data_IF_837652691457
#
_entry.id   IF_837652691457
#
_cell.length_a   1.000
_cell.length_b   1.000
_cell.length_c   1.000
_cell.angle_alpha   90.00
_cell.angle_beta   90.00
_cell.angle_gamma   90.00
#
_symmetry.space_group_name_H-M   'P 1'
#
loop_
_entity.id
_entity.type
_entity.pdbx_description
1 polymer ?
#
# COMPACT_ATOMS: atom_id res chain seq x y z
N UNK A 1 81.72 32.23 36.47
CA UNK A 1 81.76 32.52 34.78
C UNK A 1 80.47 31.60 34.51
N UNK A 2 79.79 33.39 34.06
CA UNK A 2 78.67 32.51 33.10
C UNK A 2 78.93 31.83 31.76
N UNK A 3 77.65 31.09 31.43
CA UNK A 3 76.96 30.82 30.55
C UNK A 3 75.47 30.19 30.65
N UNK A 4 74.61 31.17 30.59
CA UNK A 4 73.11 30.96 30.14
C UNK A 4 73.44 30.71 28.98
N UNK A 5 72.69 29.58 28.19
CA UNK A 5 72.30 29.86 26.69
C UNK A 5 70.88 28.68 26.62
N UNK A 6 69.93 29.79 26.45
CA UNK A 6 68.75 28.70 25.94
C UNK A 6 68.97 28.17 24.35
N UNK A 7 68.12 26.63 24.54
CA UNK A 7 67.66 26.48 23.17
C UNK A 7 66.36 25.64 23.32
N UNK A 8 65.48 26.29 23.10
CA UNK A 8 64.12 25.43 23.19
C UNK A 8 63.81 25.00 22.05
N UNK A 9 63.65 23.42 21.48
CA UNK A 9 63.22 23.26 20.13
C UNK A 9 62.79 21.49 20.91
N UNK A 10 61.48 21.51 20.81
CA UNK A 10 60.80 20.39 19.64
C UNK A 10 59.40 20.43 20.21
N UNK A 11 58.58 20.77 19.97
CA UNK A 11 56.87 20.70 20.67
C UNK A 11 57.03 19.67 19.46
N UNK A 12 56.63 18.01 20.27
CA UNK A 12 55.91 17.21 19.45
C UNK A 12 54.38 17.17 20.08
N UNK A 13 53.22 18.20 18.94
CA UNK A 13 52.22 17.87 19.23
C UNK A 13 51.61 17.43 17.74
N UNK A 14 51.98 16.41 17.59
CA UNK A 14 51.04 15.61 16.60
C UNK A 14 49.44 15.58 16.46
N UNK A 15 48.94 16.77 15.10
CA UNK A 15 47.93 17.11 14.89
C UNK A 15 47.24 15.85 14.87
N UNK A 16 46.47 15.39 15.31
CA UNK A 16 45.40 14.18 14.86
C UNK A 16 44.46 15.45 14.61
N UNK A 17 44.29 15.11 13.26
CA UNK A 17 43.87 15.47 11.94
C UNK A 17 42.27 14.79 12.29
N UNK A 18 41.32 14.84 13.44
CA UNK A 18 40.10 14.60 13.17
C UNK A 18 39.64 14.85 11.79
N UNK A 19 39.55 13.55 11.31
CA UNK A 19 38.61 13.44 9.84
C UNK A 19 37.01 13.65 10.16
N UNK A 20 36.64 14.62 9.06
CA UNK A 20 35.20 15.35 9.75
C UNK A 20 34.72 13.95 9.50
N UNK A 21 33.65 14.10 10.70
CA UNK A 21 32.51 12.76 10.94
C UNK A 21 31.55 12.93 9.58
N UNK A 22 31.40 11.83 8.93
CA UNK A 22 30.89 11.92 7.41
C UNK A 22 29.14 12.38 8.31
N UNK A 23 29.01 13.11 8.05
CA UNK A 23 27.29 13.72 8.64
C UNK A 23 26.64 12.81 7.95
N UNK A 24 25.87 12.00 8.27
CA UNK A 24 25.13 10.80 7.78
C UNK A 24 23.86 11.05 7.65
N UNK A 25 23.40 11.25 6.40
CA UNK A 25 22.26 11.53 5.14
C UNK A 25 21.05 11.17 6.82
N UNK A 26 20.11 12.41 6.97
CA UNK A 26 19.30 11.74 8.55
C UNK A 26 18.11 11.05 6.98
N UNK A 27 17.32 10.56 7.43
CA UNK A 27 16.29 9.90 6.84
C UNK A 27 14.84 9.46 7.97
N UNK A 28 13.92 10.27 7.37
CA UNK A 28 12.77 10.25 7.92
C UNK A 28 11.98 9.02 7.35
N UNK A 29 11.28 8.22 8.46
CA UNK A 29 10.51 6.90 9.08
C UNK A 29 9.53 7.33 9.20
N UNK A 30 8.46 7.32 8.34
CA UNK A 30 6.76 7.43 8.51
C UNK A 30 5.69 5.92 8.20
N UNK A 31 5.39 5.92 9.19
CA UNK A 31 4.61 4.55 9.86
C UNK A 31 2.77 5.02 10.11
N UNK A 32 2.47 4.92 8.89
CA UNK A 32 1.24 4.64 8.73
C UNK A 32 -0.04 3.72 9.56
N UNK A 33 -0.70 3.77 10.48
CA UNK A 33 -1.97 2.38 10.63
C UNK A 33 -3.03 2.45 10.05
N UNK A 34 -3.93 1.23 10.00
CA UNK A 34 -4.76 0.89 9.72
C UNK A 34 -6.28 1.95 9.68
N UNK A 35 -7.02 1.06 9.43
CA UNK A 35 -8.55 0.97 10.42
C UNK A 35 -8.62 1.06 11.60
N UNK A 36 -9.78 2.08 12.32
CA UNK A 36 -9.43 2.06 13.83
C UNK A 36 -8.31 1.83 14.42
N UNK A 37 -6.72 2.29 13.96
CA UNK A 37 -5.69 2.40 14.75
C UNK A 37 -5.52 3.62 15.06
N UNK A 38 -4.17 3.28 15.73
CA UNK A 38 -3.57 5.01 16.35
C UNK A 38 -2.22 5.09 15.92
N UNK A 39 -1.36 5.75 16.00
CA UNK A 39 -0.09 6.04 16.20
C UNK A 39 0.68 5.08 17.45
N UNK A 40 0.43 4.58 18.47
CA UNK A 40 0.68 3.80 19.12
C UNK A 40 0.54 2.48 18.59
N UNK A 41 0.16 2.15 17.60
CA UNK A 41 0.12 0.70 16.76
C UNK A 41 1.44 0.15 16.34
N UNK A 42 2.18 0.93 15.76
CA UNK A 42 3.72 0.71 15.66
C UNK A 42 4.62 1.15 16.92
N UNK A 43 4.13 1.44 18.32
CA UNK A 43 5.16 1.06 19.40
C UNK A 43 5.87 0.21 19.23
N UNK A 44 5.83 -1.28 19.36
CA UNK A 44 6.75 -1.95 19.21
C UNK A 44 7.89 -1.94 17.76
N UNK A 45 6.88 -1.83 16.79
CA UNK A 45 7.82 -1.57 15.41
C UNK A 45 9.39 -0.45 15.95
N UNK A 46 8.58 0.59 16.42
CA UNK A 46 9.25 1.89 16.22
C UNK A 46 10.45 1.86 17.58
N UNK A 47 10.14 0.90 18.32
CA UNK A 47 10.99 0.73 19.89
C UNK A 47 11.87 -0.46 19.21
N UNK A 48 11.52 -1.30 18.12
CA UNK A 48 13.06 -2.23 17.81
C UNK A 48 13.68 -1.62 16.68
N UNK A 49 13.20 -0.48 15.66
CA UNK A 49 13.80 0.81 15.08
C UNK A 49 15.01 1.17 16.01
N UNK A 50 14.02 1.48 16.99
CA UNK A 50 15.40 2.70 17.82
C UNK A 50 16.17 2.14 18.74
N UNK A 51 16.11 0.79 18.70
CA UNK A 51 17.45 -0.25 19.17
C UNK A 51 18.53 -0.54 18.30
N UNK A 52 18.28 -0.42 17.10
CA UNK A 52 19.30 -0.61 16.12
C UNK A 52 20.39 0.66 15.68
N UNK A 53 21.78 0.91 16.33
CA UNK A 53 22.54 0.96 16.24
C UNK A 53 23.06 2.15 14.31
N UNK A 54 22.84 0.65 13.84
CA UNK A 54 22.91 0.92 12.26
C UNK A 54 22.08 1.99 11.79
N UNK A 55 21.13 2.13 12.32
CA UNK A 55 19.87 2.84 11.96
C UNK A 55 19.87 4.37 12.89
N UNK A 56 21.01 5.05 13.84
CA UNK A 56 20.87 6.14 14.09
C UNK A 56 20.45 7.37 13.19
N UNK A 57 20.64 7.37 12.27
CA UNK A 57 20.48 8.72 11.03
C UNK A 57 18.89 8.68 11.31
N UNK A 58 18.08 7.67 11.37
CA UNK A 58 16.74 7.30 11.45
C UNK A 58 15.92 8.26 12.10
N UNK A 59 14.70 8.90 11.49
CA UNK A 59 13.97 9.64 12.17
C UNK A 59 12.28 8.57 12.39
N UNK A 60 12.09 7.75 13.19
CA UNK A 60 11.24 6.74 13.33
C UNK A 60 9.80 7.42 13.64
N UNK A 61 8.57 8.28 13.06
CA UNK A 61 7.38 8.79 13.36
C UNK A 61 6.36 7.67 13.21
N UNK A 62 5.41 7.86 14.07
CA UNK A 62 4.26 6.81 13.75
C UNK A 62 3.79 8.53 13.62
N UNK A 63 2.79 8.52 12.49
CA UNK A 63 1.93 9.46 11.75
C UNK A 63 0.59 9.37 12.76
N UNK A 64 0.28 10.40 13.19
CA UNK A 64 -0.60 11.31 13.99
C UNK A 64 -1.72 11.76 13.55
N UNK A 65 -1.67 12.20 12.12
CA UNK A 65 -2.84 12.80 11.77
C UNK A 65 -4.10 12.12 11.94
N UNK A 66 -3.92 10.97 11.51
CA UNK A 66 -5.01 10.20 11.56
C UNK A 66 -5.46 9.60 12.99
N UNK A 67 -4.95 9.53 14.04
CA UNK A 67 -5.40 9.02 15.08
C UNK A 67 -6.82 9.34 15.71
N UNK A 68 -7.34 9.92 15.50
CA UNK A 68 -8.30 10.48 15.90
C UNK A 68 -9.77 9.90 16.13
N UNK A 69 -10.80 9.84 16.87
CA UNK A 69 -12.20 9.36 16.50
C UNK A 69 -12.57 9.33 15.35
N UNK A 70 -12.71 8.22 14.39
CA UNK A 70 -13.59 8.09 12.95
C UNK A 70 -12.88 8.17 12.21
N UNK A 71 -11.47 8.94 12.26
CA UNK A 71 -10.61 9.54 10.96
C UNK A 71 -10.70 8.80 9.83
N UNK A 72 -10.21 7.52 10.31
CA UNK A 72 -9.86 6.58 9.21
C UNK A 72 -11.12 6.12 8.23
N UNK A 73 -12.63 6.68 8.58
CA UNK A 73 -13.90 6.39 8.22
C UNK A 73 -14.07 7.11 6.95
N UNK A 74 -13.43 8.81 7.07
CA UNK A 74 -13.27 9.42 5.72
C UNK A 74 -13.28 9.62 4.60
N UNK A 75 -12.96 7.79 4.03
CA UNK A 75 -12.30 8.17 2.59
C UNK A 75 -10.24 8.34 2.55
N UNK A 76 -10.20 7.39 2.15
CA UNK A 76 -8.79 6.94 1.86
C UNK A 76 -7.74 8.19 0.89
N UNK A 77 -8.71 9.10 0.52
CA UNK A 77 -8.60 10.46 0.07
C UNK A 77 -8.46 11.33 0.79
N UNK A 78 -8.92 12.02 1.78
CA UNK A 78 -9.13 12.41 2.62
C UNK A 78 -7.97 12.27 3.89
N UNK A 79 -7.79 10.98 4.00
CA UNK A 79 -7.23 10.24 5.17
C UNK A 79 -5.45 10.41 5.09
N UNK A 80 -5.06 10.39 3.34
CA UNK A 80 -4.16 10.81 2.81
C UNK A 80 -3.94 12.02 2.26
N UNK A 81 -4.78 13.12 2.28
CA UNK A 81 -4.30 14.43 2.45
C UNK A 81 -3.97 15.05 3.49
N UNK A 82 -4.21 14.22 4.57
CA UNK A 82 -3.78 14.38 5.36
C UNK A 82 -2.37 13.69 6.44
N UNK A 83 -2.06 12.74 5.51
CA UNK A 83 -1.02 12.08 5.97
C UNK A 83 0.34 12.88 5.16
N UNK A 84 -0.21 13.68 3.74
CA UNK A 84 0.68 14.31 3.17
C UNK A 84 0.85 15.75 3.68
N UNK A 85 0.07 15.88 4.41
CA UNK A 85 0.45 17.60 5.12
C UNK A 85 1.07 17.19 6.50
N UNK A 86 1.01 16.10 7.02
CA UNK A 86 1.70 15.57 8.37
C UNK A 86 3.69 15.34 7.89
N UNK A 87 3.31 14.91 6.45
CA UNK A 87 5.05 14.52 6.10
C UNK A 87 5.92 15.94 5.63
N UNK A 88 4.81 17.10 5.15
CA UNK A 88 5.21 18.50 4.93
C UNK A 88 6.12 19.08 6.39
N UNK A 89 4.99 18.96 7.18
CA UNK A 89 5.18 19.68 8.52
C UNK A 89 6.37 18.65 9.21
N UNK A 90 6.57 17.16 9.10
CA UNK A 90 7.51 16.59 9.23
C UNK A 90 9.04 16.81 9.14
N UNK A 91 8.88 17.17 7.48
CA UNK A 91 10.05 17.67 7.03
C UNK A 91 10.79 18.83 7.54
N UNK A 92 10.03 19.75 7.85
CA UNK A 92 10.54 21.21 7.91
C UNK A 92 11.00 20.85 9.81
N UNK A 93 10.09 20.44 10.62
CA UNK A 93 10.27 19.89 11.89
C UNK A 93 11.64 19.04 12.11
N UNK A 94 12.30 18.58 11.42
CA UNK A 94 13.29 17.87 11.28
C UNK A 94 14.43 18.09 10.45
N UNK A 95 14.38 19.53 10.60
CA UNK A 95 15.69 19.93 9.47
C UNK A 95 15.87 19.71 8.37
N UNK A 96 15.45 19.06 7.15
CA UNK A 96 15.09 18.91 5.55
C UNK A 96 15.79 17.27 5.39
N UNK A 97 15.24 16.54 6.62
CA UNK A 97 15.81 15.14 5.90
C UNK A 97 15.97 14.85 4.49
N UNK A 98 16.92 14.16 3.75
CA UNK A 98 17.55 13.87 2.55
C UNK A 98 17.02 12.34 2.28
N UNK A 99 16.49 11.84 2.93
CA UNK A 99 15.39 10.52 2.09
C UNK A 99 14.66 10.48 3.42
N UNK A 100 13.67 9.86 2.43
CA UNK A 100 12.26 9.14 3.22
C UNK A 100 11.70 7.75 3.10
N UNK A 101 11.34 7.27 3.95
CA UNK A 101 10.85 6.01 3.89
C UNK A 101 9.37 5.78 4.37
N UNK A 102 8.67 5.03 3.97
CA UNK A 102 6.63 5.08 4.49
C UNK A 102 6.83 3.45 4.56
N UNK A 103 6.12 3.44 5.85
CA UNK A 103 5.42 2.05 6.27
C UNK A 103 4.32 2.32 6.01
N UNK A 104 3.34 1.21 5.75
CA UNK A 104 1.92 1.24 6.06
C UNK A 104 1.56 0.11 6.39
N UNK A 105 0.32 -0.38 7.20
CA UNK A 105 -0.28 -1.54 8.19
C UNK A 105 -1.44 -1.07 7.50
N UNK A 106 -2.09 -2.56 6.87
CA UNK A 106 -3.33 -2.27 6.69
C UNK A 106 -3.90 -1.74 5.34
N UNK A 107 -5.01 -1.01 6.05
CA UNK A 107 -5.53 0.55 5.28
C UNK A 107 -4.41 1.44 5.49
N UNK A 108 -3.30 1.34 6.13
CA UNK A 108 -2.27 2.08 5.96
C UNK A 108 -1.47 2.37 4.78
N UNK A 109 -0.98 1.37 4.28
CA UNK A 109 -0.50 0.83 2.74
C UNK A 109 -1.25 1.64 1.86
N UNK A 110 -2.80 1.65 1.98
CA UNK A 110 -3.48 2.71 0.74
C UNK A 110 -3.60 4.38 0.69
N UNK A 111 -3.22 4.55 2.64
CA UNK A 111 -3.35 5.80 2.81
C UNK A 111 -1.59 6.68 2.49
N UNK A 112 -0.84 6.08 2.75
CA UNK A 112 0.55 5.94 2.43
C UNK A 112 0.49 6.02 0.60
N UNK A 113 0.34 5.10 0.32
CA UNK A 113 0.03 5.30 -1.66
C UNK A 113 -0.15 6.56 -2.24
N UNK A 114 -1.76 6.89 -1.24
CA UNK A 114 -2.15 8.18 -1.54
C UNK A 114 -1.22 9.20 -1.31
N UNK A 115 -1.04 9.50 -0.15
CA UNK A 115 0.26 10.46 0.29
C UNK A 115 0.74 10.73 -0.67
N UNK A 116 1.76 9.18 -1.24
CA UNK A 116 3.09 9.30 -2.09
C UNK A 116 2.66 9.89 -3.14
N UNK A 117 1.55 10.10 -3.83
CA UNK A 117 1.37 10.53 -5.45
C UNK A 117 0.95 12.28 -4.88
N UNK A 118 0.32 12.46 -3.65
CA UNK A 118 0.49 13.81 -3.67
C UNK A 118 1.54 14.15 -3.75
N UNK A 119 2.67 13.54 -2.90
CA UNK A 119 4.06 14.36 -2.55
C UNK A 119 4.85 14.50 -4.32
N UNK A 120 4.52 13.41 -4.04
CA UNK A 120 5.36 13.05 -6.15
C UNK A 120 4.80 14.76 -6.59
N UNK A 121 3.77 14.98 -6.90
CA UNK A 121 2.90 16.07 -7.64
C UNK A 121 3.27 17.12 -7.33
N UNK A 122 3.39 17.51 -6.17
CA UNK A 122 4.33 18.55 -5.18
C UNK A 122 5.10 18.78 -5.42
N UNK A 123 6.25 17.78 -6.08
CA UNK A 123 7.70 17.56 -6.22
C UNK A 123 8.49 17.46 -5.35
N UNK A 124 7.61 16.95 -3.87
CA UNK A 124 8.92 17.12 -2.74
C UNK A 124 9.82 16.15 -3.25
N UNK A 125 9.81 14.64 -3.46
CA UNK A 125 10.60 13.89 -3.89
C UNK A 125 11.69 14.44 -4.58
N UNK A 126 11.67 15.87 -5.18
CA UNK A 126 13.22 16.36 -5.48
C UNK A 126 13.89 17.32 -4.34
N UNK A 127 13.55 17.38 -3.07
CA UNK A 127 14.14 18.13 -1.90
C UNK A 127 14.34 16.57 -0.44
N UNK A 128 13.44 15.76 -0.75
CA UNK A 128 13.41 14.13 0.02
C UNK A 128 13.19 13.26 -0.52
N UNK A 129 14.65 12.48 -0.81
CA UNK A 129 14.66 11.32 -1.50
C UNK A 129 14.23 10.18 -1.40
N UNK A 130 13.00 9.36 -1.68
CA UNK A 130 12.30 8.80 -2.02
C UNK A 130 13.51 6.99 -1.62
N UNK A 131 12.99 6.34 -0.48
CA UNK A 131 13.79 5.50 -0.45
C UNK A 131 13.10 3.59 -0.56
N UNK A 132 12.39 3.54 0.98
CA UNK A 132 11.40 2.51 1.21
C UNK A 132 9.99 2.70 1.33
N UNK A 133 9.12 2.08 0.16
CA UNK A 133 8.23 1.92 0.64
C UNK A 133 7.83 0.47 1.16
N UNK A 134 7.32 0.14 2.15
CA UNK A 134 6.84 -1.14 2.91
C UNK A 134 5.48 -1.36 3.18
N UNK A 135 4.66 -2.16 2.99
CA UNK A 135 3.76 -2.40 3.14
C UNK A 135 3.50 -3.35 3.72
N UNK A 136 2.41 -3.66 5.39
CA UNK A 136 2.11 -4.57 6.30
C UNK A 136 1.17 -5.17 6.02
N UNK A 137 0.45 -6.31 5.61
CA UNK A 137 -1.06 -6.67 5.35
C UNK A 137 -2.12 -5.81 4.57
N UNK A 138 -1.75 -5.27 3.40
CA UNK A 138 -2.74 -3.85 3.44
C UNK A 138 -3.01 -4.20 2.16
N UNK A 139 -4.73 -4.23 2.08
CA UNK A 139 -5.45 -4.37 0.52
C UNK A 139 -5.18 -3.50 -0.80
N UNK A 140 -4.22 -3.57 -1.27
CA UNK A 140 -3.78 -2.81 -2.17
C UNK A 140 -4.78 -3.12 -3.77
N UNK A 141 -5.24 -4.50 -3.73
CA UNK A 141 -6.66 -4.51 -4.46
C UNK A 141 -7.79 -4.38 -4.25
N UNK A 142 -8.49 -3.91 -3.06
CA UNK A 142 -9.15 -3.70 -2.21
C UNK A 142 -9.86 -5.10 -1.41
N UNK A 143 -10.48 -4.83 -0.43
CA UNK A 143 -11.48 -5.90 -0.03
C UNK A 143 -11.61 -7.29 -0.73
N UNK A 144 -11.15 -7.73 -1.63
CA UNK A 144 -11.70 -9.33 -2.17
C UNK A 144 -12.10 -9.85 -1.33
N UNK A 145 -13.40 -10.38 -1.26
CA UNK A 145 -14.03 -11.59 -0.65
C UNK A 145 -15.03 -12.94 -1.53
N UNK A 146 -14.35 -13.94 -2.02
CA UNK A 146 -15.51 -14.44 -2.47
C UNK A 146 -16.63 -14.89 -1.39
N UNK A 147 -17.81 -14.89 -2.10
CA UNK A 147 -18.87 -15.10 -0.97
C UNK A 147 -19.40 -16.02 -0.48
N UNK A 148 -18.97 -16.40 0.73
CA UNK A 148 -18.92 -17.62 1.46
C UNK A 148 -18.95 -17.39 3.00
N UNK A 149 -19.80 -18.24 3.74
CA UNK A 149 -20.32 -17.74 4.84
C UNK A 149 -19.84 -17.55 6.01
N UNK A 150 -18.19 -17.33 5.71
CA UNK A 150 -17.42 -16.58 6.60
C UNK A 150 -17.61 -14.98 6.48
N UNK A 151 -18.24 -14.74 5.55
CA UNK A 151 -18.84 -13.31 5.44
C UNK A 151 -19.59 -12.80 5.95
N UNK A 152 -20.68 -13.45 6.27
CA UNK A 152 -22.47 -13.30 7.41
C UNK A 152 -21.95 -13.12 9.05
N UNK A 153 -20.65 -13.57 9.13
CA UNK A 153 -20.44 -13.76 10.49
C UNK A 153 -19.53 -12.39 10.67
N UNK A 154 -18.70 -11.66 9.34
CA UNK A 154 -17.86 -10.64 9.90
C UNK A 154 -18.72 -9.62 9.31
N UNK A 155 -19.80 -9.59 8.36
CA UNK A 155 -20.18 -8.14 7.99
C UNK A 155 -21.09 -7.96 9.08
N UNK A 156 -21.88 -8.20 10.20
CA UNK A 156 -22.39 -7.93 11.51
C UNK A 156 -21.27 -7.22 12.24
N UNK A 157 -20.00 -7.19 12.20
CA UNK A 157 -19.13 -6.37 13.04
C UNK A 157 -18.43 -5.00 12.08
N UNK A 158 -18.60 -5.22 10.59
CA UNK A 158 -17.74 -4.27 10.00
C UNK A 158 -19.84 -3.53 8.96
N UNK A 159 -20.74 -3.29 9.30
CA UNK A 159 -21.51 -2.95 8.79
C UNK A 159 -21.08 -0.88 8.95
N UNK A 160 -20.60 -0.63 9.92
CA UNK A 160 -20.47 0.94 9.89
C UNK A 160 -19.00 0.76 9.25
N UNK A 161 -18.07 -0.18 9.09
CA UNK A 161 -17.38 0.15 8.18
C UNK A 161 -17.63 0.34 6.11
N UNK A 162 -18.50 -0.72 6.20
CA UNK A 162 -19.26 -0.48 5.21
C UNK A 162 -19.52 0.44 4.23
N UNK A 163 -20.25 1.10 5.07
CA UNK A 163 -21.22 2.11 4.77
C UNK A 163 -20.46 3.20 5.01
N UNK A 164 -18.85 3.27 5.81
CA UNK A 164 -18.59 4.30 5.93
C UNK A 164 -17.49 4.87 4.02
N UNK A 165 -17.10 5.79 3.72
CA UNK A 165 -16.33 6.71 2.42
C UNK A 165 -15.36 5.57 1.88
N UNK A 166 -14.45 4.98 3.05
CA UNK A 166 -13.50 4.05 3.15
C UNK A 166 -14.01 2.79 3.12
N UNK A 167 -15.15 2.34 3.66
CA UNK A 167 -15.36 0.96 3.12
C UNK A 167 -15.94 0.98 1.54
N UNK A 168 -16.36 1.86 1.26
CA UNK A 168 -16.75 1.74 -0.39
C UNK A 168 -15.52 2.30 -1.60
N UNK A 169 -14.52 2.58 -1.14
CA UNK A 169 -13.51 2.65 -1.48
C UNK A 169 -13.06 1.33 -1.71
N UNK A 170 -12.58 0.95 -0.30
CA UNK A 170 -12.45 -1.01 -0.51
C UNK A 170 -12.87 -1.97 -1.16
N UNK A 171 -14.44 -1.85 -1.28
CA UNK A 171 -15.62 -2.72 -2.37
C UNK A 171 -15.29 -1.98 -3.80
N UNK A 172 -14.29 -1.17 -4.37
CA UNK A 172 -14.39 0.18 -5.44
C UNK A 172 -15.91 0.21 -5.89
N UNK A 173 -16.82 0.76 -4.66
CA UNK A 173 -18.00 1.47 -4.76
C UNK A 173 -18.40 2.68 -4.94
N UNK A 174 -16.90 3.39 -5.06
CA UNK A 174 -16.92 4.94 -4.90
C UNK A 174 -16.64 5.85 -6.06
N UNK A 175 -17.78 4.79 -6.75
CA UNK A 175 -17.47 6.02 -8.29
C UNK A 175 -18.98 6.73 -7.90
N UNK A 176 -19.98 6.36 -7.20
CA UNK A 176 -21.52 6.93 -7.05
C UNK A 176 -20.85 8.33 -5.64
N UNK A 177 -19.93 8.23 -4.89
CA UNK A 177 -19.79 8.93 -4.20
C UNK A 177 -19.39 10.15 -5.11
N UNK A 178 -20.31 11.72 -3.74
CA UNK A 178 -20.54 12.88 -4.97
C UNK A 178 -19.30 13.52 -5.08
N UNK A 179 -18.38 14.16 -6.02
CA UNK A 179 -17.21 14.70 -6.36
C UNK A 179 -16.60 15.78 -5.16
N UNK A 180 -17.84 16.59 -5.07
CA UNK A 180 -17.51 17.49 -3.68
C UNK A 180 -17.26 16.97 -2.35
N UNK A 181 -17.55 15.37 -2.04
CA UNK A 181 -16.64 14.36 -1.11
C UNK A 181 -15.57 14.06 -1.03
N UNK A 182 -15.09 13.45 -2.44
CA UNK A 182 -13.62 13.11 -3.10
C UNK A 182 -12.90 14.37 -3.43
N UNK A 183 -11.43 14.14 -2.66
CA UNK A 183 -10.45 15.34 -2.96
C UNK A 183 -9.54 14.15 -4.01
N UNK A 184 -9.71 14.49 -5.19
CA UNK A 184 -8.86 14.67 -6.57
C UNK A 184 -8.39 15.41 -7.34
N UNK A 185 -6.91 15.12 -7.24
CA UNK A 185 -6.01 15.98 -8.30
C UNK A 185 -6.36 15.28 -9.60
N UNK A 186 -6.58 16.24 -10.92
CA UNK A 186 -6.40 16.17 -11.81
C UNK A 186 -5.65 15.43 -12.67
N UNK A 187 -5.83 14.50 -12.95
CA UNK A 187 -4.76 12.93 -13.70
C UNK A 187 -4.27 13.51 -15.24
N UNK A 188 -4.77 14.59 -15.84
CA UNK A 188 -4.11 15.09 -17.04
C UNK A 188 -2.62 15.93 -16.97
N UNK A 189 -1.91 15.04 -16.70
CA UNK A 189 -0.61 15.54 -17.05
C UNK A 189 -0.47 14.63 -18.57
N UNK A 190 -0.55 15.37 -19.68
CA UNK A 190 -0.09 14.82 -20.81
C UNK A 190 1.61 15.01 -21.20
N UNK A 191 2.14 14.64 -21.89
CA UNK A 191 3.65 14.61 -22.10
C UNK A 191 3.47 16.46 -22.94
N UNK A 192 5.05 16.92 -22.96
CA UNK A 192 4.13 18.62 -23.62
C UNK A 192 4.20 18.22 -25.06
N UNK A 193 3.54 19.12 -25.64
CA UNK A 193 3.15 19.07 -26.94
C UNK A 193 2.12 18.19 -27.63
N UNK A 194 0.86 18.57 -27.81
CA UNK A 194 0.10 18.84 -28.84
C UNK A 194 -1.35 19.71 -28.56
N UNK A 195 -1.01 20.77 -29.27
CA UNK A 195 -2.82 21.89 -28.99
C UNK A 195 -3.84 20.91 -30.22
N UNK A 196 -4.86 20.48 -29.50
CA UNK A 196 -5.75 20.69 -30.45
C UNK A 196 -7.34 21.25 -29.61
N UNK A 197 -8.27 21.85 -30.56
CA UNK A 197 -9.16 22.82 -30.21
C UNK A 197 -10.85 22.36 -29.26
N UNK A 198 -11.04 22.91 -28.71
CA UNK A 198 -12.29 23.02 -28.43
C UNK A 198 -13.53 22.17 -29.31
N UNK A 199 -14.37 21.47 -28.20
CA UNK A 199 -16.16 22.52 -28.65
C UNK A 199 -16.62 21.93 -27.30
N UNK A 200 -17.44 23.21 -26.98
CA UNK A 200 -18.16 23.07 -25.65
C UNK A 200 -19.84 22.95 -25.89
N UNK A 201 -20.15 21.51 -25.06
CA UNK A 201 -22.15 21.98 -24.83
C UNK A 201 -22.31 21.87 -23.28
N UNK A 202 -23.24 23.34 -23.14
CA UNK A 202 -23.56 23.43 -21.83
C UNK A 202 -24.65 22.65 -21.71
N UNK A 203 -25.75 22.45 -21.30
CA UNK A 203 -26.73 21.45 -20.93
C UNK A 203 -27.54 21.83 -19.05
N UNK A 204 -27.86 22.73 -19.30
CA UNK A 204 -28.55 23.47 -17.58
C UNK A 204 -30.01 22.48 -17.64
N UNK A 205 -30.09 22.05 -16.20
CA UNK A 205 -31.42 21.97 -15.71
C UNK A 205 -31.37 21.72 -14.05
N UNK A 206 -32.08 22.62 -14.00
CA UNK A 206 -32.57 23.36 -12.46
C UNK A 206 -32.51 21.69 -11.18
N UNK A 207 -32.20 22.23 -10.03
CA UNK A 207 -32.44 21.72 -8.58
C UNK A 207 -33.67 22.01 -8.07
N UNK A 208 -34.84 20.43 -7.86
CA UNK A 208 -35.19 20.55 -6.81
C UNK A 208 -35.27 19.58 -5.46
N UNK A 209 -34.97 19.94 -4.55
CA UNK A 209 -34.75 19.80 -3.03
C UNK A 209 -35.88 18.77 -2.94
N UNK A 210 -36.40 17.78 -2.26
CA UNK A 210 -36.81 17.22 -1.46
C UNK A 210 -36.63 16.09 -0.51
N UNK A 211 -36.74 15.49 0.60
CA UNK A 211 -36.21 14.72 1.51
C UNK A 211 -36.91 13.94 1.44
N UNK A 212 -36.45 12.07 1.38
CA UNK A 212 -37.26 11.06 2.19
C UNK A 212 -36.12 9.73 2.38
N UNK A 213 -34.89 9.90 2.63
CA UNK A 213 -34.54 8.42 3.25
C UNK A 213 -34.94 7.52 4.01
N UNK A 214 -35.77 6.97 2.71
CA UNK A 214 -36.20 5.08 3.24
C UNK A 214 -35.51 4.36 2.47
N UNK A 215 -34.45 4.07 2.43
CA UNK A 215 -33.65 3.05 1.16
C UNK A 215 -34.95 2.21 1.34
N UNK A 216 -35.56 1.42 0.38
CA UNK A 216 -36.05 -0.12 0.14
C UNK A 216 -35.07 -0.84 -0.22
N UNK A 217 -35.31 -1.93 0.27
CA UNK A 217 -34.49 -3.28 0.55
C UNK A 217 -33.80 -3.90 -1.05
N UNK A 218 -32.94 -3.56 -1.46
CA UNK A 218 -32.54 -3.10 -2.57
C UNK A 218 -32.58 -4.97 -3.28
N UNK A 219 -33.66 -4.59 -4.21
CA UNK A 219 -33.96 -5.79 -4.84
C UNK A 219 -32.40 -6.14 -5.95
N UNK A 220 -31.74 -6.89 -6.06
CA UNK A 220 -30.73 -7.42 -6.19
C UNK A 220 -31.12 -7.10 -8.01
N UNK A 221 -30.65 -5.77 -8.22
CA UNK A 221 -30.41 -5.38 -9.91
C UNK A 221 -29.25 -6.46 -10.65
N UNK A 222 -29.22 -7.15 -11.37
CA UNK A 222 -28.12 -7.94 -11.88
C UNK A 222 -27.07 -6.92 -12.19
N UNK A 223 -25.89 -7.38 -12.50
CA UNK A 223 -24.31 -7.03 -12.01
C UNK A 223 -24.27 -6.20 -13.78
N UNK A 224 -24.44 -4.84 -13.51
CA UNK A 224 -24.24 -3.70 -14.27
C UNK A 224 -22.37 -4.33 -14.74
N UNK A 225 -22.07 -4.49 -16.33
CA UNK A 225 -20.95 -4.76 -16.62
C UNK A 225 -20.07 -3.84 -17.08
N UNK A 226 -18.66 -3.81 -17.26
CA UNK A 226 -17.92 -2.17 -17.79
C UNK A 226 -17.53 -2.38 -18.07
N UNK A 227 -17.00 -1.51 -19.79
CA UNK A 227 -16.17 -1.55 -20.60
C UNK A 227 -15.43 -0.83 -20.46
N UNK A 228 -14.12 -0.69 -20.73
CA UNK A 228 -12.93 0.33 -20.72
C UNK A 228 -13.17 1.55 -22.70
N UNK A 229 -12.82 2.49 -22.42
CA UNK A 229 -13.51 3.55 -23.53
C UNK A 229 -12.08 4.32 -23.66
N UNK A 230 -11.68 4.53 -24.87
CA UNK A 230 -10.35 5.14 -25.24
C UNK A 230 -9.86 6.13 -24.66
N UNK A 231 -10.24 6.54 -23.36
CA UNK A 231 -9.46 7.31 -22.49
C UNK A 231 -9.46 6.58 -21.16
N UNK A 232 -8.18 6.14 -20.90
CA UNK A 232 -8.14 5.43 -19.83
C UNK A 232 -8.66 6.27 -18.36
N UNK A 233 -9.25 7.46 -18.33
CA UNK A 233 -9.48 8.19 -16.94
C UNK A 233 -11.45 7.46 -16.21
N UNK A 234 -11.94 6.93 -17.27
CA UNK A 234 -13.39 6.69 -16.97
C UNK A 234 -13.78 5.59 -17.93
N UNK A 235 -15.09 4.61 -17.73
CA UNK A 235 -15.43 3.28 -18.15
C UNK A 235 -16.63 3.55 -18.41
N UNK A 236 -17.27 2.94 -19.78
CA UNK A 236 -19.13 2.93 -20.32
C UNK A 236 -19.53 1.24 -19.21
N UNK A 237 -21.06 1.99 -18.76
CA UNK A 237 -21.61 0.99 -18.33
C UNK A 237 -22.33 0.57 -19.20
N UNK A 238 -22.33 -1.45 -19.13
CA UNK A 238 -23.27 -2.22 -19.96
C UNK A 238 -24.53 -2.95 -18.79
N UNK A 239 -25.39 -2.02 -19.28
CA UNK A 239 -27.00 -3.17 -18.56
C UNK A 239 -27.00 -4.25 -19.32
N UNK A 240 -26.86 -5.33 -19.06
CA UNK A 240 -27.57 -6.21 -19.41
C UNK A 240 -29.08 -6.34 -19.12
N UNK A 241 -29.63 -6.53 -20.07
CA UNK A 241 -31.47 -7.12 -20.00
C UNK A 241 -31.66 -8.61 -20.15
N UNK A 242 -32.45 -9.00 -19.80
CA UNK A 242 -32.81 -10.34 -20.34
C UNK A 242 -32.67 -10.80 -21.77
N UNK A 243 -32.12 -11.94 -22.00
CA UNK A 243 -31.41 -12.23 -23.42
C UNK A 243 -31.08 -11.06 -23.80
N UNK A 244 -29.69 -11.04 -24.06
CA UNK A 244 -28.84 -10.78 -24.47
C UNK A 244 -28.94 -9.23 -25.55
N UNK A 245 -29.55 -8.40 -25.07
CA UNK A 245 -29.77 -6.92 -25.02
C UNK A 245 -28.55 -6.06 -24.22
N UNK A 246 -27.37 -6.14 -24.65
CA UNK A 246 -26.46 -5.17 -24.25
C UNK A 246 -26.95 -3.49 -24.29
N UNK A 247 -27.98 -3.05 -23.81
CA UNK A 247 -27.83 -1.66 -23.69
C UNK A 247 -26.67 -0.81 -22.82
N UNK A 248 -25.88 -0.25 -24.02
CA UNK A 248 -24.44 0.71 -23.38
C UNK A 248 -25.05 2.12 -22.66
N UNK A 249 -24.95 2.23 -21.53
CA UNK A 249 -25.62 3.68 -21.02
C UNK A 249 -24.46 4.40 -21.19
N UNK A 250 -24.92 5.40 -22.16
CA UNK A 250 -23.60 6.17 -22.60
C UNK A 250 -23.07 7.03 -20.66
N UNK A 251 -23.32 6.99 -20.03
CA UNK A 251 -22.64 7.68 -18.83
C UNK A 251 -21.38 7.04 -18.27
N UNK A 252 -20.46 8.11 -18.96
CA UNK A 252 -18.92 8.33 -18.20
C UNK A 252 -18.65 8.20 -16.84
N UNK A 253 -18.98 7.15 -16.08
CA UNK A 253 -18.11 7.18 -14.85
C UNK A 253 -17.14 7.38 -14.34
N UNK A 254 -16.54 7.81 -13.78
CA UNK A 254 -15.32 8.10 -13.12
C UNK A 254 -14.72 6.79 -12.24
N UNK A 255 -13.79 6.61 -12.80
CA UNK A 255 -13.01 5.66 -12.30
C UNK A 255 -13.19 5.15 -10.37
N UNK A 256 -13.22 3.97 -9.95
CA UNK A 256 -12.99 3.70 -8.19
C UNK A 256 -11.48 4.28 -7.72
N UNK A 257 -11.64 5.05 -6.70
CA UNK A 257 -10.01 5.12 -6.38
C UNK A 257 -9.05 4.32 -6.22
N UNK A 258 -9.33 3.17 -5.80
CA UNK A 258 -8.55 2.32 -5.73
C UNK A 258 -7.27 2.08 -7.68
N UNK A 259 -8.08 2.11 -8.27
CA UNK A 259 -7.75 2.32 -9.91
C UNK A 259 -6.70 2.94 -10.28
N UNK A 260 -7.55 4.53 -9.70
CA UNK A 260 -6.41 5.55 -9.70
C UNK A 260 -5.60 5.22 -8.99
N UNK A 261 -5.22 5.14 -7.64
CA UNK A 261 -3.84 4.54 -7.06
C UNK A 261 -3.16 3.50 -7.68
N UNK A 262 -3.10 3.14 -8.72
CA UNK A 262 -2.67 2.57 -9.79
C UNK A 262 -1.77 3.03 -10.66
N UNK A 263 -2.00 3.93 -10.92
CA UNK A 263 -1.79 5.13 -12.58
C UNK A 263 -1.46 6.49 -12.17
N UNK A 264 -1.33 7.30 -13.29
CA UNK A 264 -0.64 8.90 -12.99
C UNK A 264 0.40 8.83 -12.30
N UNK A 265 -0.25 10.20 -10.96
CA UNK A 265 0.82 10.21 -10.35
C UNK A 265 1.07 9.69 -9.15
N UNK A 266 0.31 8.87 -8.65
CA UNK A 266 0.15 7.59 -7.68
C UNK A 266 0.84 6.58 -8.10
N UNK A 267 0.79 5.92 -9.47
CA UNK A 267 2.03 5.07 -9.63
C UNK A 267 3.40 5.74 -9.60
N UNK A 268 3.70 7.22 -10.55
CA UNK A 268 4.49 7.33 -10.54
C UNK A 268 5.89 7.51 -9.22
N UNK A 269 5.02 7.79 -8.51
CA UNK A 269 4.97 8.33 -7.05
C UNK A 269 5.53 6.90 -6.04
N UNK A 270 4.76 5.97 -6.52
CA UNK A 270 5.41 4.71 -5.64
C UNK A 270 6.75 4.37 -6.62
N UNK A 271 6.56 4.54 -8.14
CA UNK A 271 7.53 4.13 -8.93
C UNK A 271 9.23 5.21 -8.09
N UNK A 272 8.98 5.52 -8.47
CA UNK A 272 10.13 6.93 -7.30
C UNK A 272 10.79 6.15 -6.21
N UNK A 273 10.10 5.29 -5.30
CA UNK A 273 11.05 4.35 -4.36
C UNK A 273 11.47 3.41 -4.76
N UNK A 274 13.14 3.50 -4.44
CA UNK A 274 14.01 2.68 -4.76
C UNK A 274 13.78 1.25 -4.54
N UNK A 275 13.24 1.21 -4.01
CA UNK A 275 12.84 -0.35 -2.65
C UNK A 275 11.35 -0.24 -2.30
N UNK A 276 10.46 -1.60 -3.11
CA UNK A 276 9.02 -1.23 -2.26
C UNK A 276 9.08 -2.77 -2.07
N UNK A 277 8.38 -3.13 -0.92
CA UNK A 277 8.37 -4.82 0.11
C UNK A 277 6.72 -4.55 0.69
N UNK A 278 6.39 -5.92 0.13
CA UNK A 278 5.33 -6.30 0.61
C UNK A 278 5.54 -7.65 1.92
N UNK A 279 4.86 -7.47 2.80
CA UNK A 279 4.24 -8.55 3.63
C UNK A 279 2.87 -8.98 3.84
N UNK A 280 2.71 -10.45 3.70
CA UNK A 280 1.40 -10.56 2.98
C UNK A 280 1.34 -11.70 3.91
N UNK A 281 0.27 -12.20 4.15
CA UNK A 281 -0.45 -13.10 5.37
C UNK A 281 -1.19 -14.01 4.33
N UNK A 282 -0.43 -15.45 4.45
CA UNK A 282 -0.64 -16.37 3.66
C UNK A 282 -2.38 -17.16 3.93
N UNK A 283 -2.38 -17.13 5.14
CA UNK A 283 -3.87 -17.57 5.99
C UNK A 283 -3.89 -16.77 7.13
N UNK A 284 -5.28 -16.64 7.40
CA UNK A 284 -5.52 -16.28 8.95
C UNK A 284 -5.48 -14.66 9.25
N UNK A 285 -5.60 -13.87 7.80
CA UNK A 285 -5.65 -12.74 7.87
C UNK A 285 -7.09 -12.41 7.21
N UNK A 286 -8.44 -12.57 7.99
CA UNK A 286 -9.89 -12.20 8.10
C UNK A 286 -10.15 -10.97 7.32
N UNK A 287 -9.07 -9.99 7.12
CA UNK A 287 -9.37 -8.34 7.01
C UNK A 287 -8.88 -8.28 5.80
N UNK A 288 -7.61 -8.91 5.13
CA UNK A 288 -6.65 -8.49 3.96
C UNK A 288 -6.57 -9.79 3.49
N UNK A 289 -6.69 -10.59 2.45
CA UNK A 289 -6.21 -11.42 2.09
C UNK A 289 -5.10 -11.55 1.42
N UNK A 290 -4.52 -12.88 1.41
CA UNK A 290 -2.84 -12.76 0.68
C UNK A 290 -2.88 -11.87 -0.65
N UNK A 291 -4.16 -12.62 -1.69
CA UNK A 291 -3.89 -11.79 -3.22
C UNK A 291 -3.94 -10.32 -3.09
N UNK A 292 -4.50 -9.59 -2.17
CA UNK A 292 -4.75 -8.19 -2.30
C UNK A 292 -3.34 -7.55 -1.13
N UNK A 293 -3.06 -7.86 -0.20
CA UNK A 293 -1.72 -7.85 0.08
C UNK A 293 -0.56 -7.97 -0.43
N UNK A 294 -0.47 -8.94 -1.65
CA UNK A 294 0.94 -9.64 -2.23
C UNK A 294 0.53 -8.90 -4.18
N UNK A 295 -0.24 -7.89 -3.97
CA UNK A 295 -1.13 -7.54 -5.27
C UNK A 295 -0.49 -9.11 -6.65
N UNK A 296 -1.34 -9.87 -6.29
CA UNK A 296 -1.39 -11.10 -7.15
C UNK A 296 -2.74 -11.61 -7.09
N UNK A 297 -3.28 -12.25 -8.00
CA UNK A 297 -4.11 -12.86 -8.79
C UNK A 297 -4.28 -14.00 -7.88
N UNK A 298 -3.34 -14.51 -7.67
CA UNK A 298 -3.87 -16.31 -6.86
C UNK A 298 -3.06 -16.43 -5.23
N UNK A 299 -3.35 -17.18 -4.28
CA UNK A 299 -2.32 -17.62 -3.60
C UNK A 299 -1.49 -18.46 -3.68
N UNK A 300 -0.44 -19.02 -4.07
CA UNK A 300 -0.19 -20.17 -4.46
C UNK A 300 0.18 -20.99 -3.03
N UNK A 301 0.09 -20.73 -2.05
CA UNK A 301 -0.35 -21.59 -1.25
C UNK A 301 -1.24 -23.02 -0.76
N UNK A 302 -1.39 -23.80 -0.70
CA UNK A 302 -2.40 -24.82 -0.56
C UNK A 302 -1.71 -25.35 0.73
N UNK A 303 -3.42 -25.44 1.73
CA UNK A 303 -3.24 -26.25 2.78
C UNK A 303 -3.17 -27.54 2.75
N UNK A 304 -1.63 -28.01 3.60
CA UNK A 304 -1.56 -29.25 2.80
C UNK A 304 -0.13 -29.94 1.72
N UNK A 305 0.06 -28.81 1.35
CA UNK A 305 1.34 -28.68 0.45
C UNK A 305 2.44 -27.90 1.57
N UNK A 306 3.53 -28.58 1.39
CA UNK A 306 4.83 -28.41 3.10
C UNK A 306 5.35 -27.08 2.13
N UNK A 307 5.41 -26.13 3.40
CA UNK A 307 6.46 -24.65 2.96
C UNK A 307 7.85 -24.51 3.58
N UNK A 308 8.64 -24.14 2.70
CA UNK A 308 10.03 -24.21 3.27
C UNK A 308 10.19 -23.02 3.73
N UNK A 309 9.93 -22.77 5.53
CA UNK A 309 10.14 -21.77 6.63
C UNK A 309 11.45 -21.15 6.52
N UNK A 310 11.75 -19.81 7.30
CA UNK A 310 13.00 -19.53 7.35
C UNK A 310 13.64 -20.48 8.30
N UNK A 311 14.87 -20.88 8.71
CA UNK A 311 15.82 -21.56 9.86
C UNK A 311 15.38 -20.19 10.89
N UNK A 312 15.55 -18.95 10.47
CA UNK A 312 16.18 -17.80 11.16
C UNK A 312 14.57 -16.99 11.89
N UNK A 313 13.68 -17.22 10.88
CA UNK A 313 12.12 -16.57 10.84
C UNK A 313 11.48 -17.76 10.66
N UNK A 314 10.86 -18.04 11.91
CA UNK A 314 10.21 -19.58 11.64
C UNK A 314 8.76 -19.02 11.39
N UNK A 315 8.06 -17.78 10.99
CA UNK A 315 6.75 -17.76 10.65
C UNK A 315 7.09 -16.54 8.75
N UNK A 316 8.36 -16.66 8.50
CA UNK A 316 8.05 -16.32 7.28
C UNK A 316 9.14 -17.54 5.83
N UNK A 317 8.50 -17.69 5.00
CA UNK A 317 8.68 -18.79 3.91
C UNK A 317 9.88 -18.18 3.23
N UNK A 318 10.96 -18.85 2.79
CA UNK A 318 12.11 -18.33 2.00
C UNK A 318 12.09 -18.63 0.82
N UNK A 319 11.25 -19.77 -0.16
CA UNK A 319 10.74 -19.81 -1.34
C UNK A 319 9.27 -20.10 -1.49
N UNK A 320 8.70 -19.59 -2.85
CA UNK A 320 7.69 -20.68 -3.57
C UNK A 320 8.22 -22.06 -3.76
N UNK A 321 8.14 -22.65 -2.65
CA UNK A 321 8.19 -24.43 -3.03
C UNK A 321 6.80 -24.88 -3.61
N UNK A 322 7.43 -24.79 -4.61
CA UNK A 322 6.29 -25.20 -5.55
C UNK A 322 6.54 -26.60 -5.16
N UNK A 323 5.74 -27.54 -4.43
CA UNK A 323 5.73 -28.88 -4.51
C UNK A 323 5.26 -29.27 -5.22
N UNK A 324 5.88 -29.15 -6.34
CA UNK A 324 4.99 -30.26 -7.14
C UNK A 324 6.11 -31.02 -7.55
N UNK A 325 7.23 -31.61 -6.75
CA UNK A 325 8.37 -32.49 -7.08
C UNK A 325 8.32 -33.83 -6.38
N UNK A 326 8.32 -34.47 -6.44
CA UNK A 326 8.89 -35.60 -5.96
C UNK A 326 10.72 -35.91 -5.23
N UNK A 327 10.94 -35.92 -4.07
CA UNK A 327 12.61 -35.68 -3.61
C UNK A 327 13.13 -36.86 -4.26
N UNK A 328 12.96 -37.49 -5.11
CA UNK A 328 13.71 -38.29 -5.52
C UNK A 328 14.19 -37.98 -7.20
N UNK A 329 12.81 -36.95 -7.61
CA UNK A 329 13.59 -36.33 -9.26
C UNK A 329 14.28 -35.20 -8.49
N UNK A 330 14.74 -34.62 -7.62
CA UNK A 330 15.35 -33.31 -7.47
C UNK A 330 16.77 -33.44 -7.40
N UNK A 331 17.34 -34.70 -7.52
CA UNK A 331 18.81 -35.20 -8.24
C UNK A 331 18.96 -34.58 -9.67
N UNK A 332 18.39 -34.32 -10.66
CA UNK A 332 18.35 -34.48 -11.47
C UNK A 332 18.15 -33.35 -12.86
N UNK A 333 17.54 -32.36 -12.34
CA UNK A 333 17.01 -30.69 -12.63
C UNK A 333 17.46 -30.00 -12.70
N UNK A 334 18.28 -28.93 -13.65
CA UNK A 334 19.26 -28.13 -13.82
C UNK A 334 17.46 -27.04 -13.28
N UNK A 335 18.23 -25.54 -12.72
CA UNK A 335 17.00 -24.79 -12.04
C UNK A 335 16.17 -24.51 -13.27
N UNK A 336 14.93 -24.35 -12.70
CA UNK A 336 13.74 -23.42 -13.58
C UNK A 336 14.18 -22.52 -13.78
N UNK A 337 13.62 -22.23 -15.62
CA UNK A 337 13.93 -20.84 -16.04
C UNK A 337 13.02 -19.44 -15.49
N UNK A 338 13.65 -18.78 -15.14
CA UNK A 338 12.93 -17.73 -14.59
C UNK A 338 11.21 -17.52 -14.88
N UNK A 339 10.37 -18.18 -14.47
CA UNK A 339 9.28 -17.50 -14.80
C UNK A 339 8.92 -16.12 -14.17
N UNK A 340 8.70 -15.35 -15.64
CA UNK A 340 7.91 -14.33 -15.52
C UNK A 340 7.00 -14.32 -14.70
N UNK A 341 7.10 -13.34 -13.33
CA UNK A 341 6.11 -13.52 -12.48
C UNK A 341 4.91 -13.14 -12.70
N UNK A 342 4.19 -13.11 -14.10
CA UNK A 342 2.93 -12.50 -14.54
C UNK A 342 2.33 -13.48 -15.86
N UNK A 343 1.55 -13.79 -15.97
CA UNK A 343 0.85 -14.55 -17.04
C UNK A 343 -0.39 -13.16 -17.21
N UNK A 344 -0.75 -12.74 -18.26
CA UNK A 344 -1.90 -12.37 -18.47
C UNK A 344 -2.99 -12.89 -18.82
N UNK A 345 -2.83 -14.47 -19.32
CA UNK A 345 -3.95 -15.12 -19.48
C UNK A 345 -4.19 -15.51 -18.29
N UNK A 346 -3.66 -15.60 -17.00
CA UNK A 346 -4.03 -16.80 -16.03
C UNK A 346 -4.80 -15.60 -15.20
N UNK A 347 -5.11 -14.31 -15.17
CA UNK A 347 -6.21 -13.65 -15.11
C UNK A 347 -7.67 -13.76 -15.44
N UNK A 348 -8.17 -14.08 -16.62
CA UNK A 348 -8.80 -14.67 -16.84
C UNK A 348 -10.00 -15.46 -16.47
N UNK A 349 -9.28 -16.88 -15.89
CA UNK A 349 -9.63 -17.66 -15.19
C UNK A 349 -10.27 -17.00 -13.81
N UNK A 350 -9.32 -16.61 -13.29
CA UNK A 350 -9.67 -15.93 -11.51
C UNK A 350 -10.69 -15.04 -11.39
N UNK A 351 -10.99 -14.40 -12.52
CA UNK A 351 -12.30 -13.45 -11.84
C UNK A 351 -13.46 -13.72 -12.91
N UNK A 352 -13.43 -14.91 -13.27
CA UNK A 352 -14.86 -15.33 -14.04
C UNK A 352 -16.11 -15.04 -13.43
N UNK A 353 -15.80 -14.96 -11.95
CA UNK A 353 -17.28 -14.61 -11.14
C UNK A 353 -17.33 -13.66 -10.57
N UNK A 354 -16.03 -12.58 -10.49
CA UNK A 354 -16.32 -11.13 -9.94
C UNK A 354 -16.74 -10.08 -10.29
N UNK A 355 -17.46 -9.03 -9.92
CA UNK A 355 -18.43 -8.22 -10.47
C UNK A 355 -17.45 -7.21 -10.47
N UNK A 356 -15.96 -6.63 -10.36
CA UNK A 356 -15.33 -5.93 -10.48
C UNK A 356 -13.76 -6.64 -10.82
N UNK A 357 -14.14 -7.55 -11.56
CA UNK A 357 -13.17 -8.15 -12.32
C UNK A 357 -12.08 -7.29 -12.90
N UNK A 358 -12.79 -6.42 -14.30
CA UNK A 358 -12.06 -5.24 -15.04
C UNK A 358 -11.11 -4.27 -13.78
N UNK A 359 -12.05 -3.64 -13.01
CA UNK A 359 -11.14 -3.16 -12.27
C UNK A 359 -10.16 -3.71 -11.44
N UNK A 360 -10.31 -5.13 -11.03
CA UNK A 360 -8.97 -6.10 -10.56
C UNK A 360 -7.82 -6.43 -11.22
N UNK A 361 -8.44 -6.51 -12.38
CA UNK A 361 -7.34 -7.08 -13.49
C UNK A 361 -6.35 -5.64 -14.18
N UNK A 362 -7.41 -4.43 -13.73
CA UNK A 362 -6.67 -3.31 -14.03
C UNK A 362 -5.64 -3.00 -12.83
N UNK A 363 -6.06 -3.10 -11.75
CA UNK A 363 -4.82 -2.58 -10.66
C UNK A 363 -3.79 -3.32 -10.65
N UNK A 364 -3.91 -4.96 -10.64
CA UNK A 364 -2.79 -6.08 -10.90
C UNK A 364 -2.08 -5.20 -12.15
N UNK A 365 -2.82 -5.32 -13.54
CA UNK A 365 -1.69 -5.24 -14.28
C UNK A 365 -0.78 -4.01 -14.21
N UNK A 366 -1.19 -2.70 -13.56
CA UNK A 366 -0.08 -1.65 -13.51
C UNK A 366 0.22 -1.78 -12.35
N UNK A 367 0.51 -2.31 -11.26
CA UNK A 367 1.10 -2.56 -9.82
C UNK A 367 2.37 -3.27 -9.90
N UNK A 368 1.64 -4.66 -11.17
CA UNK A 368 2.94 -5.83 -11.29
C UNK A 368 3.79 -5.07 -12.60
N UNK A 369 4.00 -4.10 -12.91
CA UNK A 369 4.96 -3.27 -13.43
C UNK A 369 5.93 -2.65 -12.64
N UNK A 370 5.87 -2.60 -11.67
CA UNK A 370 6.71 -2.42 -10.61
C UNK A 370 7.24 -3.56 -9.91
N UNK A 371 8.50 -3.67 -9.88
CA UNK A 371 8.75 -4.56 -8.66
C UNK A 371 9.04 -4.50 -7.33
N UNK A 372 8.59 -5.64 -6.34
CA UNK A 372 8.56 -5.41 -5.00
C UNK A 372 9.33 -6.91 -4.64
N UNK A 373 9.98 -6.68 -3.38
CA UNK A 373 10.61 -7.32 -2.38
C UNK A 373 9.10 -8.16 -1.67
N UNK A 374 9.27 -9.53 -1.63
CA UNK A 374 8.23 -9.81 -1.37
C UNK A 374 8.34 -11.27 -0.17
N UNK A 375 7.89 -10.73 1.39
CA UNK A 375 7.86 -11.41 2.14
C UNK A 375 6.49 -12.26 2.72
N UNK A 376 6.51 -13.39 2.73
CA UNK A 376 4.84 -14.36 2.96
C UNK A 376 5.33 -15.27 4.31
N UNK A 377 3.72 -14.36 5.01
CA UNK A 377 3.76 -15.47 6.33
C UNK A 377 3.06 -16.06 6.75
N UNK A 378 2.76 -16.55 7.50
CA UNK A 378 2.72 -18.01 8.10
C UNK A 378 2.33 -18.17 9.39
N UNK A 379 0.82 -17.42 10.52
CA UNK A 379 0.39 -17.92 11.45
C UNK A 379 -0.83 -18.85 11.23
N UNK A 380 -0.37 -19.38 12.67
CA UNK A 380 -1.57 -20.50 12.71
C UNK A 380 -2.91 -19.76 12.82
N UNK A 381 -3.04 -19.19 14.26
CA UNK A 381 -4.02 -18.28 14.88
C UNK A 381 -4.11 -17.45 13.55
N UNK A 382 -5.78 -16.79 14.08
CA UNK A 382 -6.62 -15.63 13.75
C UNK A 382 -5.79 -14.30 13.62
N UNK A 383 -4.75 -14.04 14.19
CA UNK A 383 -4.34 -12.78 14.37
C UNK A 383 -3.79 -12.21 13.56
N UNK A 384 -3.46 -12.74 12.65
CA UNK A 384 -1.83 -12.49 11.59
C UNK A 384 -2.13 -11.27 11.14
N UNK A 385 -3.26 -10.78 11.29
CA UNK A 385 -3.48 -9.00 10.85
C UNK A 385 -2.67 -8.23 11.71
N UNK A 386 -2.96 -8.61 13.10
CA UNK A 386 -1.83 -7.98 14.56
C UNK A 386 -0.81 -8.33 14.68
N UNK A 387 -0.54 -9.47 14.50
CA UNK A 387 0.91 -9.91 14.39
C UNK A 387 1.56 -9.29 14.18
N UNK A 388 1.59 -9.15 12.28
CA UNK A 388 2.88 -8.67 11.45
C UNK A 388 2.70 -7.43 11.93
N UNK A 389 2.14 -6.75 13.08
CA UNK A 389 3.03 -5.32 13.73
C UNK A 389 3.05 -5.14 15.28
N UNK A 390 3.00 -6.55 15.57
CA UNK A 390 2.45 -6.77 16.76
C UNK A 390 1.98 -6.09 17.92
N UNK A 391 0.25 -5.86 17.52
CA UNK A 391 -0.56 -4.42 17.93
C UNK A 391 -0.42 -4.52 19.68
N UNK A 392 -0.98 -6.05 20.41
CA UNK A 392 -0.77 -5.83 21.24
C UNK A 392 0.31 -7.06 22.04
N UNK A 393 1.72 -6.96 22.72
CA UNK A 393 2.75 -7.67 22.69
C UNK A 393 1.87 -9.02 23.69
N UNK A 394 1.16 -8.51 24.53
CA UNK A 394 0.42 -10.01 25.37
C UNK A 394 -0.24 -10.92 23.95
N UNK A 395 -0.85 -10.55 23.03
CA UNK A 395 -1.91 -11.25 22.28
C UNK A 395 -1.00 -11.70 20.99
N UNK A 396 -0.09 -10.76 20.46
CA UNK A 396 0.69 -10.73 19.09
C UNK A 396 2.00 -11.10 19.37
N UNK A 397 2.53 -12.17 20.19
CA UNK A 397 3.94 -12.05 20.90
C UNK A 397 4.60 -13.28 19.11
N UNK A 398 3.91 -13.90 18.54
CA UNK A 398 4.05 -14.82 17.65
C UNK A 398 4.93 -13.74 16.26
N UNK A 399 4.57 -12.65 16.38
CA UNK A 399 4.96 -11.46 15.56
C UNK A 399 6.00 -10.63 15.82
N UNK A 400 6.44 -10.73 16.76
CA UNK A 400 8.39 -10.17 17.14
C UNK A 400 9.06 -10.71 16.28
N UNK A 401 9.34 -11.86 15.68
CA UNK A 401 10.27 -12.53 15.11
C UNK A 401 10.19 -11.83 12.92
N UNK A 402 8.96 -11.27 12.81
CA UNK A 402 8.75 -10.51 11.84
C UNK A 402 8.41 -9.10 12.13
N UNK A 403 8.61 -8.63 13.25
CA UNK A 403 9.81 -7.13 13.52
C UNK A 403 10.84 -7.12 13.47
N UNK A 404 11.53 -8.32 13.81
CA UNK A 404 12.47 -8.83 14.02
C UNK A 404 13.12 -8.75 12.37
N UNK A 405 12.44 -9.39 12.10
CA UNK A 405 13.21 -9.74 10.31
C UNK A 405 12.82 -7.90 9.86
N UNK A 406 11.84 -7.17 9.72
CA UNK A 406 11.49 -6.18 9.29
C UNK A 406 12.73 -5.10 9.48
N UNK A 407 13.10 -5.24 10.36
CA UNK A 407 14.02 -4.22 11.22
C UNK A 407 15.38 -4.61 10.91
N UNK A 408 15.94 -5.89 10.57
CA UNK A 408 17.11 -6.50 10.16
C UNK A 408 17.63 -6.28 8.54
N UNK A 409 15.80 -6.01 7.99
CA UNK A 409 16.61 -6.13 6.19
C UNK A 409 16.04 -4.52 5.84
N UNK A 410 16.02 -3.50 7.04
CA UNK A 410 15.39 -2.25 6.59
C UNK A 410 16.88 -1.31 6.17
N UNK A 411 17.22 -0.56 5.38
CA UNK A 411 17.86 0.20 4.61
C UNK A 411 17.96 1.40 5.76
N UNK A 412 19.12 1.81 5.84
CA UNK A 412 19.20 3.20 6.93
C UNK A 412 19.77 4.48 5.76
#
# INVERSE_FOLDING_TARGET
>A
MEDNNNSSSNENKQNELSTPSIKKERHLVIMQHGLHGTSLDFKTIRNHFLKQKHLDNCIFISANSNSHFLATHDGIDKIGERLFNEVKELYEQYDHPEKISMIGHSLGGLITRYAIGLLYDDGFFKKCKPDQFISLSSPHCGSRRPSTTIFNKVAHIFVDNFLSVTGKQLILHDTEIPDNIKTFPSTSSPPPNEKLKSSKTIVNSSVKNETDLSLPLAEAKEPSIYKEVGNNEKLMIIEKKEENEIITNDQEVPMPLLVRLSEGIFFNGLNSFRKRTLYSNIYNDVQVNFCTSDISAKNPYTLGKLMKFSEKYRHIIEEESILDIDPNLLEQQSPPPDKKPFDEKDLDEYFTHDTHHHFLKRILKNLNQLHFVRYHMYFKNMLSHTNIIVKREWINSEGFEIIEHLVSHFEG
#
